data_IF_828645301026
#
_entry.id   IF_828645301026
#
_cell.length_a   1.000
_cell.length_b   1.000
_cell.length_c   1.000
_cell.angle_alpha   90.00
_cell.angle_beta   90.00
_cell.angle_gamma   90.00
#
_symmetry.space_group_name_H-M   'P 1'
#
loop_
_entity.id
_entity.type
_entity.pdbx_description
1 polymer ?
#
# COMPACT_ATOMS: atom_id res chain seq x y z
N UNK A 1 2.89 -8.81 37.55
CA UNK A 1 3.56 -8.71 36.36
C UNK A 1 5.07 -8.73 36.04
N UNK A 2 5.98 -9.49 36.26
CA UNK A 2 6.87 -9.71 36.11
C UNK A 2 7.98 -8.95 35.18
N UNK A 3 8.93 -8.79 35.31
CA UNK A 3 9.72 -8.21 33.89
C UNK A 3 9.88 -8.39 32.95
N UNK A 4 9.54 -10.20 32.65
CA UNK A 4 10.03 -11.32 31.46
C UNK A 4 8.36 -10.75 31.24
N UNK A 5 7.47 -11.24 31.81
CA UNK A 5 6.17 -11.29 31.32
C UNK A 5 5.55 -9.71 30.95
N UNK A 6 5.85 -8.77 31.30
CA UNK A 6 5.79 -7.56 30.63
C UNK A 6 7.24 -7.46 29.36
N UNK A 7 7.95 -7.86 29.16
CA UNK A 7 8.66 -8.02 28.60
C UNK A 7 8.16 -8.37 26.96
N UNK A 8 7.60 -9.84 26.99
CA UNK A 8 7.18 -10.62 26.31
C UNK A 8 5.60 -10.10 26.16
N UNK A 9 4.91 -9.56 26.55
CA UNK A 9 3.38 -8.66 25.87
C UNK A 9 4.03 -7.34 25.68
N UNK A 10 4.94 -6.91 25.49
CA UNK A 10 5.46 -5.92 24.86
C UNK A 10 6.01 -6.47 23.14
N UNK A 11 6.72 -7.57 23.38
CA UNK A 11 7.05 -7.92 21.96
C UNK A 11 6.40 -8.59 20.94
N UNK A 12 5.20 -9.06 21.99
CA UNK A 12 3.89 -9.99 20.65
C UNK A 12 3.14 -8.81 20.42
N UNK A 13 2.88 -7.85 21.25
CA UNK A 13 2.00 -6.32 21.56
C UNK A 13 2.56 -5.85 20.19
N UNK A 14 3.65 -5.51 19.88
CA UNK A 14 4.13 -4.77 18.65
C UNK A 14 4.02 -5.77 17.28
N UNK A 15 4.66 -6.99 17.06
CA UNK A 15 4.49 -7.95 16.17
C UNK A 15 2.88 -7.92 16.10
N UNK A 16 1.92 -8.41 16.63
CA UNK A 16 0.54 -8.01 16.37
C UNK A 16 0.37 -6.48 15.61
N UNK A 17 0.65 -5.77 16.51
CA UNK A 17 0.16 -4.18 15.61
C UNK A 17 0.73 -4.32 14.76
N UNK A 18 2.17 -4.18 13.87
CA UNK A 18 2.81 -4.30 12.77
C UNK A 18 2.08 -4.92 12.20
N UNK A 19 1.41 -6.46 12.37
CA UNK A 19 1.05 -6.99 11.12
C UNK A 19 -0.12 -6.00 10.96
N UNK A 20 -0.93 -5.85 11.82
CA UNK A 20 -2.25 -5.49 11.59
C UNK A 20 -2.31 -4.18 10.42
N UNK A 21 -1.76 -3.07 10.92
CA UNK A 21 -1.49 -1.71 10.25
C UNK A 21 -0.99 -2.22 8.70
N UNK A 22 -0.16 -3.40 8.64
CA UNK A 22 0.30 -3.81 7.22
C UNK A 22 -1.06 -3.89 6.67
N UNK A 23 -1.90 -5.03 6.86
CA UNK A 23 -3.08 -5.91 6.66
C UNK A 23 -4.33 -4.54 6.71
N UNK A 24 -4.06 -3.48 7.37
CA UNK A 24 -5.06 -2.55 7.20
C UNK A 24 -4.68 -1.73 5.58
N UNK A 25 -3.28 -1.29 5.73
CA UNK A 25 -2.96 -0.51 4.41
C UNK A 25 -3.01 -1.58 3.06
N UNK A 26 -2.83 -2.68 2.93
CA UNK A 26 -3.01 -3.63 2.00
C UNK A 26 -4.70 -3.72 1.75
N UNK A 27 -5.47 -3.63 2.55
CA UNK A 27 -6.66 -3.90 2.49
C UNK A 27 -7.23 -2.77 1.47
N UNK A 28 -6.86 -1.64 1.88
CA UNK A 28 -7.00 -0.40 1.37
C UNK A 28 -6.50 -0.07 0.48
N UNK A 29 -5.22 -0.44 -0.39
CA UNK A 29 -4.88 -0.15 -1.84
C UNK A 29 -6.16 -1.06 -2.52
N UNK A 30 -6.10 -2.82 -1.90
CA UNK A 30 -6.43 -3.51 -2.48
C UNK A 30 -8.37 -3.05 -3.04
N UNK A 31 -8.87 -2.26 -2.39
CA UNK A 31 -9.98 -1.62 -2.49
C UNK A 31 -10.14 -0.58 -3.59
N UNK A 32 -8.66 0.24 -3.70
CA UNK A 32 -8.94 1.00 -4.57
C UNK A 32 -8.63 0.72 -5.43
N UNK A 33 -7.58 0.02 -5.87
CA UNK A 33 -7.46 -1.13 -6.96
C UNK A 33 -8.74 -2.12 -7.76
N UNK A 34 -9.63 -2.52 -7.08
CA UNK A 34 -11.19 -2.89 -7.37
C UNK A 34 -11.74 -1.82 -8.45
N UNK A 35 -11.80 -0.96 -7.14
CA UNK A 35 -12.87 0.29 -8.00
C UNK A 35 -12.67 0.96 -9.02
N UNK A 36 -10.77 0.82 -9.68
CA UNK A 36 -10.26 1.17 -11.04
C UNK A 36 -10.83 0.07 -11.37
N UNK A 37 -10.63 -1.38 -11.19
CA UNK A 37 -10.75 -2.24 -12.62
C UNK A 37 -12.07 -2.53 -12.55
N UNK A 38 -12.90 -2.63 -11.77
CA UNK A 38 -15.09 -2.54 -11.97
C UNK A 38 -15.46 -1.64 -12.89
N UNK A 39 -14.80 -0.25 -13.58
CA UNK A 39 -15.41 0.34 -13.40
C UNK A 39 -14.49 1.72 -14.18
N UNK A 40 -13.39 1.26 -14.59
CA UNK A 40 -12.22 2.21 -15.05
C UNK A 40 -12.67 3.00 -16.37
N UNK A 41 -13.40 2.23 -17.36
CA UNK A 41 -14.62 3.29 -18.80
C UNK A 41 -15.24 4.26 -18.07
N UNK A 42 -15.85 4.25 -16.71
CA UNK A 42 -17.04 4.43 -16.35
C UNK A 42 -16.71 5.62 -15.56
N UNK A 43 -15.59 5.40 -14.98
CA UNK A 43 -15.02 6.42 -14.16
C UNK A 43 -14.59 7.45 -14.93
N UNK A 44 -14.37 8.98 -14.35
CA UNK A 44 -14.29 9.79 -15.05
C UNK A 44 -12.69 10.22 -14.76
N UNK A 45 -11.70 10.89 -15.71
CA UNK A 45 -10.41 11.37 -15.42
C UNK A 45 -10.08 11.76 -14.10
N UNK A 46 -10.83 12.52 -13.27
CA UNK A 46 -10.04 12.66 -11.84
C UNK A 46 -10.71 11.54 -11.30
N UNK A 47 -11.92 10.84 -11.26
CA UNK A 47 -11.62 9.86 -10.11
C UNK A 47 -10.95 8.53 -10.13
N UNK A 48 -10.36 8.52 -11.63
CA UNK A 48 -9.37 7.22 -11.48
C UNK A 48 -8.06 7.72 -11.56
N UNK A 49 -7.61 9.36 -11.25
CA UNK A 49 -6.63 9.91 -10.68
C UNK A 49 -6.61 9.83 -9.61
N UNK A 50 -7.61 10.40 -8.69
CA UNK A 50 -8.09 9.85 -7.05
C UNK A 50 -8.22 8.39 -6.54
N UNK A 51 -8.15 7.44 -7.29
CA UNK A 51 -7.72 6.04 -6.94
C UNK A 51 -6.57 5.52 -7.08
N UNK A 52 -5.78 6.25 -8.35
CA UNK A 52 -4.48 6.23 -8.26
C UNK A 52 -3.35 6.46 -7.48
N UNK A 53 -3.89 7.75 -6.83
CA UNK A 53 -3.45 8.45 -5.86
C UNK A 53 -3.27 7.59 -4.54
N UNK A 54 -5.01 7.17 -3.95
CA UNK A 54 -4.99 6.22 -3.17
C UNK A 54 -4.11 5.05 -2.83
N UNK A 55 -3.96 4.72 -3.92
CA UNK A 55 -2.95 2.95 -4.13
C UNK A 55 -1.97 3.34 -4.30
N UNK A 56 -1.36 4.50 -4.44
CA UNK A 56 0.22 5.20 -4.77
C UNK A 56 0.79 5.28 -2.77
N UNK A 57 -0.56 6.20 -2.37
CA UNK A 57 -0.07 6.23 -1.05
C UNK A 57 0.29 5.60 -0.02
N UNK A 58 -0.95 4.66 0.17
CA UNK A 58 -1.31 3.02 0.55
C UNK A 58 0.17 2.10 0.45
N UNK A 59 0.60 2.10 -0.87
CA UNK A 59 1.69 1.47 -1.29
C UNK A 59 3.26 2.12 -0.71
N UNK A 60 3.21 3.09 -1.29
CA UNK A 60 4.11 3.95 -0.25
C UNK A 60 4.33 4.00 1.28
N UNK A 61 3.65 3.65 1.82
CA UNK A 61 3.27 3.51 3.39
C UNK A 61 4.10 1.83 3.45
N UNK A 62 3.27 1.10 2.89
CA UNK A 62 3.68 -0.31 3.07
C UNK A 62 5.20 -0.76 2.82
N UNK A 63 6.35 0.26 1.70
CA UNK A 63 6.92 0.21 1.21
C UNK A 63 8.27 0.77 2.59
N UNK A 64 7.59 1.94 3.02
CA UNK A 64 7.91 2.29 3.86
C UNK A 64 9.38 1.97 5.26
N UNK A 65 10.39 1.90 5.35
CA UNK A 65 10.89 0.89 6.33
C UNK A 65 10.54 0.41 7.73
N UNK A 66 10.62 -0.65 7.59
CA UNK A 66 10.00 -0.99 9.03
C UNK A 66 10.64 0.00 10.40
N UNK A 67 10.07 0.70 11.36
CA UNK A 67 10.43 0.81 12.45
C UNK A 67 11.14 0.22 12.92
N UNK A 68 12.57 0.73 13.58
CA UNK A 68 13.27 -0.18 14.35
C UNK A 68 12.85 -0.82 15.30
N UNK A 69 12.96 -2.38 15.53
CA UNK A 69 12.62 -3.01 16.84
C UNK A 69 12.99 -2.75 17.32
N UNK A 70 12.56 -2.19 18.95
CA UNK A 70 12.59 -2.11 20.06
C UNK A 70 12.86 -3.28 21.14
N UNK A 71 14.83 -3.06 21.10
CA UNK A 71 15.22 -4.43 21.78
C UNK A 71 14.83 -4.63 23.69
N UNK A 72 13.92 -4.77 23.61
CA UNK A 72 12.78 -4.75 24.90
C UNK A 72 13.91 -5.79 25.84
N UNK A 73 14.54 -6.49 25.75
CA UNK A 73 15.79 -7.16 26.67
C UNK A 73 17.18 -6.61 27.23
N UNK A 74 16.78 -5.09 26.66
CA UNK A 74 17.76 -3.82 27.26
C UNK A 74 17.79 -3.27 28.62
N UNK A 75 15.76 -3.18 28.26
CA UNK A 75 15.16 -1.82 28.94
C UNK A 75 15.44 -2.68 30.69
N UNK A 76 15.33 -1.69 31.33
CA UNK A 76 14.74 -1.99 32.46
C UNK A 76 13.28 -1.71 32.81
N UNK A 77 12.74 -2.43 34.02
CA UNK A 77 11.35 -2.15 34.41
C UNK A 77 10.66 -1.84 33.93
N UNK A 78 11.24 -0.03 34.62
CA UNK A 78 10.33 1.03 34.54
C UNK A 78 10.31 1.50 33.28
N UNK A 79 11.47 1.26 31.96
CA UNK A 79 11.05 1.40 30.31
C UNK A 79 9.99 0.96 30.49
N UNK A 80 9.96 -0.91 30.44
CA UNK A 80 8.87 -1.57 29.75
C UNK A 80 7.53 -1.21 30.49
N UNK A 81 7.31 -0.61 31.91
CA UNK A 81 6.22 0.14 31.86
C UNK A 81 5.72 1.21 31.41
N UNK A 82 6.32 2.54 31.03
CA UNK A 82 6.35 3.41 30.33
C UNK A 82 5.66 2.78 28.91
N UNK A 83 6.60 2.14 27.92
CA UNK A 83 6.02 1.66 26.62
C UNK A 83 4.54 0.67 27.00
N UNK A 84 4.56 -0.03 27.79
CA UNK A 84 3.18 -0.69 28.24
C UNK A 84 1.90 0.24 28.52
N UNK A 85 2.18 1.30 28.89
CA UNK A 85 1.01 2.73 28.88
C UNK A 85 0.72 3.15 28.07
N UNK A 86 1.90 3.18 26.97
CA UNK A 86 1.81 3.81 25.51
C UNK A 86 0.61 2.91 25.02
N UNK A 87 0.50 1.36 25.34
CA UNK A 87 -0.11 0.53 23.90
C UNK A 87 -1.63 1.06 23.83
N UNK A 88 -2.56 1.89 24.71
CA UNK A 88 -3.53 2.31 25.10
C UNK A 88 -3.71 2.81 23.65
N UNK A 89 -2.71 4.36 23.84
CA UNK A 89 -3.04 5.11 22.46
C UNK A 89 -2.19 4.15 20.78
N UNK A 90 -1.21 3.56 21.11
CA UNK A 90 -1.36 2.84 19.37
C UNK A 90 -2.71 1.59 19.58
N UNK A 91 -3.13 1.14 20.22
CA UNK A 91 -4.59 0.60 19.76
C UNK A 91 -5.71 1.79 19.37
N UNK A 92 -5.89 3.08 20.32
CA UNK A 92 -6.58 4.07 19.56
C UNK A 92 -6.18 4.35 18.20
N UNK A 93 -5.04 4.34 18.52
CA UNK A 93 -4.54 4.95 16.63
C UNK A 93 -4.76 3.61 15.93
N UNK A 94 -4.69 2.51 15.77
CA UNK A 94 -5.05 1.34 15.32
C UNK A 94 -6.71 1.37 15.47
N UNK A 95 -7.77 1.59 16.04
CA UNK A 95 -9.22 1.67 15.85
C UNK A 95 -9.32 2.75 14.92
N UNK A 96 -9.01 4.05 15.34
CA UNK A 96 -8.91 5.06 14.38
C UNK A 96 -8.52 4.38 12.56
N UNK A 97 -7.57 4.01 12.75
CA UNK A 97 -7.21 3.27 11.20
C UNK A 97 -8.25 2.16 10.56
N UNK A 98 -8.99 1.55 11.31
CA UNK A 98 -10.13 0.46 11.51
C UNK A 98 -11.24 1.43 10.85
N UNK A 99 -11.52 2.76 11.91
CA UNK A 99 -13.12 3.39 11.51
C UNK A 99 -12.75 4.26 10.62
N UNK A 100 -11.88 5.27 10.40
CA UNK A 100 -11.90 5.83 8.81
C UNK A 100 -12.30 4.90 7.72
N UNK A 101 -13.56 4.70 7.22
CA UNK A 101 -14.03 3.97 6.66
C UNK A 101 -13.96 4.80 5.03
N UNK A 102 -13.32 3.83 4.61
CA UNK A 102 -13.97 3.48 3.04
C UNK A 102 -15.27 3.06 3.10
N UNK A 103 -15.90 3.23 2.30
CA UNK A 103 -17.70 2.85 2.02
C UNK A 103 -17.47 1.30 1.66
N UNK A 104 -17.33 0.48 2.53
CA UNK A 104 -16.75 -0.87 2.13
C UNK A 104 -17.50 -2.09 3.31
N UNK A 105 -18.81 -2.03 3.58
CA UNK A 105 -19.00 -3.66 4.18
C UNK A 105 -18.54 -4.69 3.74
N UNK A 106 -17.71 -5.28 4.85
CA UNK A 106 -17.68 -6.53 4.90
C UNK A 106 -18.79 -7.84 5.36
N UNK A 107 -19.19 -8.08 4.03
CA UNK A 107 -20.32 -9.16 3.93
C UNK A 107 -19.26 -10.12 2.85
N UNK A 108 -19.18 -11.23 3.77
CA UNK A 108 -18.95 -12.74 3.64
C UNK A 108 -18.09 -13.12 2.33
N UNK A 109 -17.06 -12.40 2.23
CA UNK A 109 -16.27 -12.67 0.86
C UNK A 109 -14.81 -13.02 1.00
N UNK A 110 -13.87 -13.47 2.09
CA UNK A 110 -12.43 -13.31 2.29
C UNK A 110 -11.95 -14.32 1.42
N UNK A 111 -12.24 -15.36 0.49
CA UNK A 111 -11.87 -16.03 -0.59
C UNK A 111 -12.31 -16.31 -1.57
N UNK A 112 -13.18 -15.17 -1.92
CA UNK A 112 -13.65 -14.35 -3.21
C UNK A 112 -12.61 -13.14 -3.86
N UNK A 113 -12.16 -12.24 -2.22
CA UNK A 113 -11.54 -11.24 -2.65
C UNK A 113 -10.16 -11.76 -3.09
N UNK A 114 -9.42 -12.88 -2.52
CA UNK A 114 -7.85 -13.19 -2.62
C UNK A 114 -7.54 -13.52 -4.53
N UNK A 115 -8.98 -14.32 -5.58
CA UNK A 115 -8.84 -13.88 -7.09
C UNK A 115 -9.23 -12.77 -7.40
N UNK A 116 -10.16 -12.08 -6.87
CA UNK A 116 -10.45 -10.42 -7.56
C UNK A 116 -9.33 -9.64 -7.13
N UNK A 117 -8.80 -9.93 -6.33
CA UNK A 117 -7.29 -9.23 -5.84
C UNK A 117 -6.08 -9.55 -6.81
N UNK A 118 -5.95 -10.95 -7.16
CA UNK A 118 -4.95 -11.19 -8.74
C UNK A 118 -5.03 -11.12 -9.63
N UNK A 119 -6.36 -10.95 -10.03
CA UNK A 119 -7.00 -10.45 -11.21
C UNK A 119 -6.61 -8.54 -11.17
N UNK A 120 -6.98 -8.02 -10.25
CA UNK A 120 -6.95 -6.84 -10.30
C UNK A 120 -5.40 -5.92 -10.31
N UNK A 121 -4.52 -6.81 -9.56
CA UNK A 121 -3.15 -6.63 -9.37
C UNK A 121 -2.68 -7.11 -10.82
N UNK A 122 -2.95 -8.03 -11.48
CA UNK A 122 -2.90 -8.29 -12.85
C UNK A 122 -2.97 -7.43 -13.82
N UNK A 123 -3.95 -7.09 -13.65
CA UNK A 123 -4.69 -6.31 -14.38
C UNK A 123 -4.41 -4.77 -14.72
N UNK A 124 -3.72 -4.06 -13.55
CA UNK A 124 -2.99 -3.15 -13.45
C UNK A 124 -1.21 -3.20 -13.92
N UNK A 125 -0.52 -4.60 -13.46
CA UNK A 125 0.66 -4.31 -14.13
C UNK A 125 0.79 -4.64 -15.10
N UNK A 126 -0.22 -5.64 -16.18
CA UNK A 126 -0.27 -5.02 -17.38
C UNK A 126 -1.08 -3.92 -17.99
N UNK A 127 -1.80 -3.43 -17.26
CA UNK A 127 -2.56 -1.66 -17.74
C UNK A 127 -0.90 -0.94 -17.75
N UNK A 128 0.04 -1.06 -17.06
CA UNK A 128 1.13 0.23 -17.18
C UNK A 128 2.23 -0.53 -18.34
N UNK A 129 2.11 -1.72 -17.92
CA UNK A 129 3.03 -2.75 -19.11
C UNK A 129 3.07 -1.91 -19.98
N UNK A 130 1.69 -1.99 -20.91
CA UNK A 130 1.11 -1.63 -22.17
C UNK A 130 1.65 -0.02 -21.84
N UNK A 131 1.14 0.62 -20.93
CA UNK A 131 1.51 2.47 -21.39
C UNK A 131 2.92 2.50 -21.46
N UNK A 132 3.51 2.13 -20.47
CA UNK A 132 5.14 1.89 -21.12
C UNK A 132 5.47 1.72 -21.87
N UNK A 133 5.20 0.32 -22.74
CA UNK A 133 5.71 0.06 -23.93
C UNK A 133 4.94 0.64 -25.04
N UNK A 134 3.83 1.77 -24.74
CA UNK A 134 3.29 2.43 -26.02
C UNK A 134 3.82 3.65 -25.96
N UNK A 135 4.77 4.29 -25.18
CA UNK A 135 5.36 5.40 -24.37
C UNK A 135 6.65 5.29 -25.31
N UNK A 136 7.07 4.47 -25.04
CA UNK A 136 8.60 3.87 -25.29
C UNK A 136 8.71 3.90 -26.89
N UNK A 137 7.39 3.67 -27.37
CA UNK A 137 7.60 2.91 -28.84
C UNK A 137 7.00 4.08 -29.37
N UNK A 138 6.68 5.09 -28.71
CA UNK A 138 6.53 6.45 -29.60
C UNK A 138 7.51 7.29 -29.56
N UNK A 139 8.51 7.39 -28.48
CA UNK A 139 9.56 8.14 -28.04
C UNK A 139 10.99 7.67 -29.19
N UNK A 140 10.77 6.14 -29.34
CA UNK A 140 11.55 5.65 -30.59
C UNK A 140 11.12 5.77 -31.84
N UNK A 141 10.01 6.05 -32.20
CA UNK A 141 9.82 6.87 -33.77
C UNK A 141 9.98 8.12 -33.37
N UNK A 142 9.52 8.96 -32.50
CA UNK A 142 10.30 10.13 -32.72
C UNK A 142 11.31 10.41 -33.36
N UNK A 143 12.56 9.67 -32.10
CA UNK A 143 14.04 9.58 -32.38
C UNK A 143 14.03 9.17 -34.21
N UNK A 144 13.72 8.46 -34.82
CA UNK A 144 14.00 7.60 -35.81
C UNK A 144 13.35 8.78 -36.79
N UNK A 145 12.47 9.07 -36.81
CA UNK A 145 11.52 10.46 -38.08
C UNK A 145 12.53 11.92 -37.72
N UNK A 146 13.01 11.87 -36.42
CA UNK A 146 14.11 13.18 -36.25
C UNK A 146 15.19 13.10 -36.69
N UNK A 147 15.66 11.95 -36.97
CA UNK A 147 16.92 11.09 -38.16
C UNK A 147 16.81 11.25 -38.88
N UNK A 148 15.48 10.79 -39.98
CA UNK A 148 15.24 10.86 -41.35
C UNK A 148 15.23 12.15 -41.64
N UNK A 149 14.34 12.91 -41.16
CA UNK A 149 14.71 14.11 -41.17
C UNK A 149 15.85 15.22 -41.76
N UNK A 150 16.79 15.20 -40.64
CA UNK A 150 18.50 15.63 -40.44
C UNK A 150 19.17 14.70 -41.59
N UNK A 151 18.64 13.43 -42.13
CA UNK A 151 19.74 13.20 -43.13
C UNK A 151 18.92 13.26 -44.44
N UNK A 152 17.92 13.85 -45.05
CA UNK A 152 17.20 14.60 -45.67
C UNK A 152 17.53 16.22 -45.76
N UNK A 153 17.67 16.86 -44.78
CA UNK A 153 18.08 18.40 -45.21
C UNK A 153 19.39 18.41 -45.14
N UNK A 154 20.42 17.34 -44.87
CA UNK A 154 22.07 17.46 -45.02
C UNK A 154 22.45 17.34 -47.00
N UNK A 155 21.65 17.32 -47.62
CA UNK A 155 21.93 17.35 -48.94
C UNK A 155 20.77 18.81 -50.14
#
# INVERSE_FOLDING_TARGET
>A
MTRGELQKELEEYDESYESQVEKIYIRRAMIAMIKLKGGFSDLTKDERTRHCQIVKEHMETLLKPPEPVLDYSKMTKQELLEHWNFINVRQEALIELYETRDDYTPREEESSDRNKLKEAFSYMCNLVKTKVTESYTTIVKMIWEEREIVELSSY
#
